data_IF_340689547421
#
_entry.id   IF_340689547421
#
_cell.length_a   1.000
_cell.length_b   1.000
_cell.length_c   1.000
_cell.angle_alpha   90.00
_cell.angle_beta   90.00
_cell.angle_gamma   90.00
#
_symmetry.space_group_name_H-M   'P 1'
#
loop_
_entity.id
_entity.type
_entity.pdbx_description
1 polymer ?
#
# COMPACT_ATOMS: atom_id res chain seq x y z
N UNK A 1 -3.56 1.24 9.26
CA UNK A 1 -3.10 2.40 8.64
C UNK A 1 -2.32 3.03 9.46
N UNK A 2 -1.50 3.64 8.58
CA UNK A 2 -0.50 3.67 9.48
C UNK A 2 -0.39 5.29 10.27
N UNK A 3 0.95 5.72 10.62
CA UNK A 3 0.68 6.51 11.52
C UNK A 3 0.24 8.11 11.02
N UNK A 4 -0.82 8.43 12.08
CA UNK A 4 -1.23 9.98 12.09
C UNK A 4 -0.23 10.97 12.62
N UNK A 5 0.66 10.76 13.11
CA UNK A 5 1.85 11.74 13.58
C UNK A 5 1.93 12.75 12.14
N UNK A 6 2.42 14.00 12.51
CA UNK A 6 2.73 14.78 11.62
C UNK A 6 4.52 15.58 12.06
N UNK A 7 5.17 15.88 11.46
CA UNK A 7 6.29 16.56 11.60
C UNK A 7 6.26 18.19 10.60
N UNK A 8 6.87 19.02 10.84
CA UNK A 8 6.61 19.94 10.37
C UNK A 8 7.30 19.96 9.24
N UNK A 9 7.86 19.78 8.21
CA UNK A 9 8.48 19.60 7.53
C UNK A 9 8.15 20.76 6.68
N UNK A 10 8.45 21.03 6.33
CA UNK A 10 8.57 21.32 5.55
C UNK A 10 8.57 22.19 4.74
N UNK A 11 8.71 22.12 3.94
CA UNK A 11 9.02 22.50 2.65
C UNK A 11 9.01 22.88 2.39
N UNK A 12 9.07 23.46 2.07
CA UNK A 12 9.50 23.92 1.41
C UNK A 12 9.33 23.91 0.66
N UNK A 13 9.68 24.17 0.44
CA UNK A 13 9.67 24.49 -0.22
C UNK A 13 9.00 24.41 -1.13
N UNK A 14 8.98 24.59 -0.77
CA UNK A 14 8.18 24.59 -1.88
C UNK A 14 7.85 24.52 -2.34
N UNK A 15 7.54 24.89 -1.93
CA UNK A 15 7.47 25.22 -2.49
C UNK A 15 7.06 25.31 -2.69
N UNK A 16 7.11 25.57 -2.89
CA UNK A 16 7.37 26.06 -3.48
C UNK A 16 6.38 25.92 -3.00
N UNK A 17 6.86 26.74 -3.46
CA UNK A 17 7.28 27.05 -3.06
C UNK A 17 6.52 26.30 -3.17
N UNK A 18 5.48 26.83 -3.24
CA UNK A 18 5.24 26.89 -3.13
C UNK A 18 4.67 26.70 -2.94
N UNK A 19 4.41 26.69 -2.51
CA UNK A 19 3.80 26.99 -2.76
C UNK A 19 3.09 26.68 -2.21
N UNK A 20 2.73 26.83 -2.22
CA UNK A 20 2.38 27.30 -2.25
C UNK A 20 1.42 27.21 -1.53
N UNK A 21 1.31 27.34 -1.42
CA UNK A 21 1.19 27.79 -1.14
C UNK A 21 0.14 28.28 -0.92
N UNK A 22 -0.40 28.37 -0.69
CA UNK A 22 -0.41 28.62 -0.59
C UNK A 22 -1.31 29.00 -0.96
N UNK A 23 -1.91 29.21 -0.90
CA UNK A 23 -2.41 29.87 -1.13
C UNK A 23 -2.97 30.11 -1.67
N UNK A 24 -3.46 30.07 -1.51
CA UNK A 24 -3.82 30.49 -2.14
C UNK A 24 -3.56 30.04 -2.62
N UNK A 25 -4.19 30.00 -3.09
CA UNK A 25 -3.82 30.31 -3.83
C UNK A 25 -3.83 29.56 -4.02
N UNK A 26 -4.03 29.47 -3.69
CA UNK A 26 -2.68 29.26 -4.49
C UNK A 26 -1.93 28.54 -5.33
N UNK A 27 -2.87 28.89 -5.00
CA UNK A 27 -1.80 29.03 -5.96
C UNK A 27 -1.47 27.89 -6.22
N UNK A 28 -2.22 28.10 -7.01
CA UNK A 28 -1.68 27.38 -7.65
C UNK A 28 -1.15 27.35 -7.37
N UNK A 29 -1.72 27.46 -7.91
CA UNK A 29 -0.25 27.51 -7.62
C UNK A 29 0.36 26.55 -8.66
N UNK A 30 1.35 27.39 -8.86
CA UNK A 30 2.54 26.15 -10.02
C UNK A 30 2.80 25.26 -8.82
N UNK A 31 2.85 24.07 -9.58
CA UNK A 31 3.79 23.10 -8.69
C UNK A 31 5.01 22.61 -9.03
N UNK A 32 6.10 22.99 -8.73
CA UNK A 32 7.47 23.22 -8.95
C UNK A 32 7.87 21.86 -9.26
N UNK A 33 7.10 21.12 -8.71
CA UNK A 33 7.51 19.47 -8.65
C UNK A 33 6.47 18.77 -8.99
N UNK A 34 7.07 17.54 -10.20
CA UNK A 34 6.08 16.40 -10.49
C UNK A 34 5.22 16.09 -9.35
N UNK A 35 3.70 15.71 -9.44
CA UNK A 35 3.30 14.57 -8.89
C UNK A 35 3.83 13.95 -8.54
N UNK A 36 3.97 13.23 -7.82
CA UNK A 36 4.57 11.44 -6.85
C UNK A 36 5.97 11.85 -6.35
N UNK A 37 6.48 12.85 -6.43
CA UNK A 37 7.81 13.14 -5.81
C UNK A 37 7.87 13.73 -4.47
N UNK A 38 6.72 14.43 -3.86
CA UNK A 38 6.50 14.62 -2.99
C UNK A 38 7.09 13.96 -1.36
N UNK A 39 7.33 12.69 -1.29
CA UNK A 39 8.18 11.86 -0.14
C UNK A 39 9.36 12.25 -0.37
N UNK A 40 9.81 12.43 -1.73
CA UNK A 40 11.65 12.72 -1.86
C UNK A 40 12.00 13.75 -1.04
N UNK A 41 11.70 14.94 -1.08
CA UNK A 41 11.83 16.14 -0.26
C UNK A 41 11.52 16.01 1.28
N UNK A 42 11.12 14.93 1.77
CA UNK A 42 11.19 14.51 3.39
C UNK A 42 12.56 13.99 3.56
N UNK A 43 13.42 14.13 4.65
CA UNK A 43 14.17 13.92 5.24
C UNK A 43 14.43 12.14 6.02
N UNK A 44 14.89 11.85 5.27
CA UNK A 44 14.90 10.18 5.74
C UNK A 44 15.26 10.41 7.32
N UNK A 45 16.18 11.03 7.99
CA UNK A 45 16.77 10.79 9.28
C UNK A 45 15.63 11.61 10.21
N UNK A 46 14.76 12.42 9.79
CA UNK A 46 13.76 12.56 11.03
C UNK A 46 12.74 11.35 10.88
N UNK A 47 12.85 10.22 10.47
CA UNK A 47 11.72 9.53 10.74
C UNK A 47 12.80 7.35 10.73
N UNK A 48 13.60 7.99 11.44
CA UNK A 48 14.28 7.20 12.31
C UNK A 48 13.74 5.92 12.56
N UNK A 49 13.89 4.41 12.75
CA UNK A 49 13.33 3.54 13.10
C UNK A 49 13.18 3.52 14.57
N UNK A 50 12.85 3.00 15.82
CA UNK A 50 12.98 3.11 17.17
C UNK A 50 12.64 1.75 17.63
N UNK A 51 11.47 1.08 17.17
CA UNK A 51 10.46 -0.40 17.54
C UNK A 51 10.24 -1.38 16.87
N UNK A 52 11.13 -2.58 17.44
CA UNK A 52 9.86 -3.35 16.41
C UNK A 52 8.17 -3.81 16.80
N UNK A 53 7.27 -2.89 16.01
CA UNK A 53 5.88 -3.14 15.88
C UNK A 53 5.27 -4.03 15.92
N UNK A 54 4.13 -4.08 17.04
CA UNK A 54 3.93 -5.60 16.67
C UNK A 54 2.44 -5.78 15.60
N UNK A 55 2.62 -5.67 14.69
CA UNK A 55 2.16 -6.18 13.28
C UNK A 55 0.29 -6.58 13.51
N UNK A 56 0.61 -7.73 14.00
CA UNK A 56 -0.66 -8.37 14.24
C UNK A 56 -0.98 -9.63 15.66
N UNK A 57 -1.68 -9.33 15.98
CA UNK A 57 -1.72 -10.10 17.87
C UNK A 57 -2.44 -11.75 17.48
N UNK A 58 -2.92 -11.92 16.00
CA UNK A 58 -3.05 -13.15 16.27
C UNK A 58 -4.41 -13.73 16.25
N UNK A 59 -5.44 -12.87 17.08
CA UNK A 59 -6.53 -13.34 17.75
C UNK A 59 -7.19 -13.22 17.06
N UNK A 60 -8.10 -13.25 15.48
CA UNK A 60 -8.42 -13.52 14.56
C UNK A 60 -8.01 -14.80 13.93
N UNK A 61 -8.92 -15.40 13.36
CA UNK A 61 -9.07 -16.27 11.98
C UNK A 61 -8.12 -15.69 10.93
N UNK A 62 -8.36 -14.80 10.28
CA UNK A 62 -7.87 -14.07 8.77
C UNK A 62 -7.36 -12.50 9.25
N UNK A 63 -6.72 -11.83 8.67
CA UNK A 63 -6.00 -10.60 9.00
C UNK A 63 -7.00 -9.65 8.47
N UNK A 64 -6.98 -8.53 9.65
CA UNK A 64 -7.90 -7.69 9.19
C UNK A 64 -8.27 -7.07 7.96
N UNK A 65 -9.42 -6.43 7.42
CA UNK A 65 -9.45 -5.97 5.55
C UNK A 65 -9.45 -7.24 5.06
N UNK A 66 -9.53 -8.28 5.38
CA UNK A 66 -9.36 -9.09 4.23
C UNK A 66 -10.25 -9.29 3.32
N UNK A 67 -10.58 -8.88 1.91
CA UNK A 67 -11.75 -9.20 1.00
C UNK A 67 -11.10 -9.82 -0.40
N UNK A 68 -12.10 -10.51 -1.23
CA UNK A 68 -11.62 -10.96 -2.39
C UNK A 68 -12.43 -9.99 -3.76
N UNK A 69 -11.83 -9.89 -4.67
CA UNK A 69 -12.83 -9.36 -5.87
C UNK A 69 -13.85 -10.07 -6.57
N UNK A 70 -14.11 -11.19 -5.39
CA UNK A 70 -15.50 -12.02 -5.81
C UNK A 70 -16.73 -11.67 -4.80
N UNK A 71 -16.49 -10.63 -3.43
CA UNK A 71 -16.82 -10.81 -2.78
C UNK A 71 -18.25 -9.87 -3.03
N UNK A 72 -19.17 -9.93 -2.63
CA UNK A 72 -20.21 -8.77 -2.42
C UNK A 72 -20.03 -7.52 -2.23
N UNK A 73 -20.74 -6.54 -2.90
CA UNK A 73 -20.40 -5.23 -2.55
C UNK A 73 -21.36 -4.81 -1.28
N UNK A 74 -20.91 -3.39 -0.70
CA UNK A 74 -21.44 -3.57 0.44
C UNK A 74 -21.42 -2.20 0.41
N UNK A 75 -22.57 -0.93 1.55
CA UNK A 75 -22.88 -0.03 1.57
C UNK A 75 -21.62 0.70 1.52
N UNK A 76 -21.53 1.81 0.82
CA UNK A 76 -20.12 2.57 1.04
C UNK A 76 -19.90 3.32 2.89
N UNK A 77 -19.10 3.17 2.77
CA UNK A 77 -18.11 4.24 3.92
C UNK A 77 -19.39 5.70 4.34
N UNK A 78 -19.50 5.59 5.45
CA UNK A 78 -20.14 7.67 5.36
C UNK A 78 -18.86 8.42 5.55
N UNK A 79 -17.69 8.12 5.83
CA UNK A 79 -16.40 8.79 5.92
C UNK A 79 -16.42 9.67 4.60
N UNK A 80 -17.14 9.37 3.60
CA UNK A 80 -17.07 9.32 1.95
C UNK A 80 -18.54 10.12 1.54
N UNK A 81 -18.20 11.12 0.67
CA UNK A 81 -19.34 11.57 0.13
C UNK A 81 -19.76 10.97 -1.20
N UNK A 82 -20.27 9.40 -0.75
CA UNK A 82 -20.34 8.38 -2.12
C UNK A 82 -22.42 8.52 -1.83
N UNK A 83 -22.69 8.15 -3.44
CA UNK A 83 -24.32 8.22 -3.56
C UNK A 83 -24.23 6.32 -2.95
N UNK A 84 -25.38 6.21 -1.76
CA UNK A 84 -25.35 5.10 -1.40
C UNK A 84 -26.07 3.96 -2.61
N UNK A 85 -27.40 5.01 -3.22
CA UNK A 85 -28.31 4.23 -4.33
C UNK A 85 -26.99 4.17 -5.88
N UNK A 86 -26.13 4.03 -5.91
CA UNK A 86 -25.57 3.75 -7.05
C UNK A 86 -24.94 2.55 -7.18
N UNK A 87 -25.46 1.52 -8.25
CA UNK A 87 -24.48 0.46 -8.08
C UNK A 87 -23.34 0.29 -9.18
N UNK A 88 -22.31 0.36 -8.88
CA UNK A 88 -21.16 0.06 -9.62
C UNK A 88 -21.24 -1.44 -10.26
N UNK A 89 -20.37 -1.08 -11.84
CA UNK A 89 -21.18 -2.38 -12.83
C UNK A 89 -19.80 -3.76 -11.75
N UNK A 90 -20.37 -5.03 -12.11
CA UNK A 90 -19.51 -6.24 -11.49
C UNK A 90 -18.68 -6.38 -12.96
N UNK A 91 -18.88 -6.21 -13.93
CA UNK A 91 -17.95 -6.33 -14.80
C UNK A 91 -16.59 -6.95 -15.06
N UNK A 92 -15.94 -8.07 -14.87
CA UNK A 92 -14.68 -8.68 -14.20
C UNK A 92 -14.53 -8.56 -13.12
N UNK A 93 -15.20 -8.49 -12.06
CA UNK A 93 -15.18 -9.28 -10.73
C UNK A 93 -15.00 -10.09 -10.74
N UNK A 94 -15.48 -11.25 -10.66
CA UNK A 94 -15.53 -12.61 -10.43
C UNK A 94 -13.80 -13.52 -11.29
N UNK A 95 -13.45 -12.49 -12.64
CA UNK A 95 -12.69 -13.03 -12.61
C UNK A 95 -10.73 -12.67 -12.78
N UNK A 96 -11.34 -11.38 -12.06
CA UNK A 96 -10.01 -10.47 -11.69
C UNK A 96 -9.16 -11.11 -10.73
N UNK A 97 -9.65 -12.54 -10.15
CA UNK A 97 -8.55 -12.42 -9.48
C UNK A 97 -7.39 -12.18 -8.18
N UNK A 98 -8.32 -11.35 -7.48
CA UNK A 98 -7.35 -10.23 -6.67
C UNK A 98 -7.79 -10.46 -5.34
N UNK A 99 -6.53 -9.94 -4.16
CA UNK A 99 -7.34 -10.24 -2.82
C UNK A 99 -6.49 -9.26 -2.35
N UNK A 100 -7.25 -8.73 -0.86
CA UNK A 100 -6.36 -7.91 0.04
C UNK A 100 -6.43 -8.41 1.46
N UNK A 101 -5.36 -7.62 2.04
CA UNK A 101 -5.32 -7.48 3.74
C UNK A 101 -4.13 -7.11 3.93
N UNK A 102 -5.01 -7.06 5.79
CA UNK A 102 -3.51 -6.23 7.04
C UNK A 102 -1.98 -7.28 6.51
N UNK A 103 -0.75 -6.94 7.27
CA UNK A 103 -0.13 -7.69 7.63
C UNK A 103 -0.63 -9.02 8.21
N UNK A 104 -0.20 -10.17 8.83
CA UNK A 104 -0.50 -11.48 9.12
C UNK A 104 0.35 -12.09 9.50
N UNK A 105 0.08 -13.25 11.01
CA UNK A 105 0.83 -13.79 11.34
C UNK A 105 0.91 -15.05 10.07
N UNK A 106 1.87 -16.64 10.52
CA UNK A 106 1.49 -17.60 9.82
C UNK A 106 0.15 -18.39 9.27
N UNK A 107 -0.37 -18.20 10.77
CA UNK A 107 -1.45 -18.97 10.57
C UNK A 107 -2.47 -18.86 9.97
N UNK A 108 -2.35 -17.01 9.83
CA UNK A 108 -3.49 -16.30 9.25
C UNK A 108 -3.24 -16.49 7.67
N UNK A 109 -2.01 -16.52 7.25
CA UNK A 109 -1.68 -16.69 5.75
C UNK A 109 -1.97 -18.00 5.27
N UNK A 110 -1.96 -18.98 6.04
CA UNK A 110 -2.35 -20.49 5.70
C UNK A 110 -3.93 -20.07 5.24
N UNK A 111 -4.43 -19.97 6.53
CA UNK A 111 -6.19 -19.40 6.12
C UNK A 111 -6.57 -18.85 4.79
N UNK A 112 -5.60 -17.73 4.33
CA UNK A 112 -5.89 -17.13 3.36
C UNK A 112 -5.81 -17.95 1.93
N UNK A 113 -4.66 -18.66 1.77
CA UNK A 113 -4.37 -19.14 0.76
C UNK A 113 -4.95 -20.76 0.66
N UNK A 114 -6.20 -21.36 2.05
CA UNK A 114 -6.84 -22.48 1.92
C UNK A 114 -8.19 -21.78 1.38
N UNK A 115 -8.58 -20.35 1.64
CA UNK A 115 -9.29 -19.46 1.27
C UNK A 115 -9.74 -19.78 -0.50
N UNK A 116 -8.23 -18.93 -0.98
CA UNK A 116 -7.87 -18.72 -2.28
C UNK A 116 -7.56 -20.03 -3.23
N UNK A 117 -7.12 -20.81 -2.74
CA UNK A 117 -7.30 -22.03 -3.68
C UNK A 117 -8.61 -22.72 -3.56
N UNK A 118 -9.51 -22.57 -3.45
CA UNK A 118 -10.74 -22.37 -3.63
C UNK A 118 -11.54 -21.88 -4.95
N UNK A 119 -10.77 -21.23 -4.92
CA UNK A 119 -11.07 -19.98 -5.95
C UNK A 119 -10.08 -20.23 -7.28
N UNK A 120 -9.10 -20.82 -7.36
CA UNK A 120 -8.62 -21.07 -8.12
C UNK A 120 -6.92 -21.71 -8.05
N UNK A 121 -6.91 -22.55 -9.34
CA UNK A 121 -6.13 -23.92 -9.49
C UNK A 121 -4.99 -23.32 -10.12
N UNK A 122 -4.52 -21.83 -9.95
CA UNK A 122 -3.02 -21.35 -10.42
C UNK A 122 -2.29 -20.90 -9.32
N UNK A 123 -1.02 -20.39 -9.76
CA UNK A 123 -0.41 -19.83 -9.01
C UNK A 123 -0.92 -18.54 -8.16
N UNK A 124 -0.64 -18.80 -6.87
CA UNK A 124 -1.16 -17.84 -5.58
C UNK A 124 0.07 -16.79 -5.13
N UNK A 125 -0.39 -15.63 -5.65
CA UNK A 125 1.10 -14.63 -4.92
C UNK A 125 0.75 -14.18 -3.81
N UNK A 126 2.13 -13.85 -2.49
CA UNK A 126 1.48 -13.46 -1.86
C UNK A 126 1.98 -11.91 -2.11
N UNK A 127 1.30 -10.34 -2.18
CA UNK A 127 2.24 -10.17 -3.02
C UNK A 127 2.54 -8.51 -2.22
N UNK A 128 3.67 -8.45 -1.70
CA UNK A 128 4.01 -7.72 -0.32
C UNK A 128 4.52 -6.53 -0.11
N UNK A 129 3.72 -5.14 -0.92
CA UNK A 129 3.36 -3.97 -0.49
C UNK A 129 4.64 -3.22 0.31
N UNK A 130 5.40 -3.43 1.13
CA UNK A 130 5.93 -2.98 2.38
C UNK A 130 7.10 -2.41 1.96
N UNK A 131 7.37 -1.13 2.41
CA UNK A 131 8.91 -0.65 2.07
C UNK A 131 9.80 -1.00 3.61
N UNK A 132 8.46 -0.56 4.11
CA UNK A 132 9.27 -0.90 5.76
C UNK A 132 9.75 -2.48 6.23
N UNK A 133 10.82 -2.43 7.00
CA UNK A 133 11.53 -3.61 7.18
C UNK A 133 10.29 -4.42 8.21
N UNK A 134 10.19 -5.57 7.79
CA UNK A 134 9.44 -6.53 8.48
C UNK A 134 9.43 -7.75 7.94
N UNK A 135 9.21 -8.75 8.96
CA UNK A 135 9.08 -10.39 9.24
C UNK A 135 8.57 -10.90 10.46
N UNK A 136 9.52 -11.85 10.50
CA UNK A 136 8.76 -12.81 11.86
C UNK A 136 9.80 -13.35 13.10
N UNK A 137 9.42 -12.88 14.32
CA UNK A 137 10.45 -12.67 15.63
C UNK A 137 9.61 -14.06 16.14
N UNK A 138 10.05 -14.82 16.29
CA UNK A 138 9.41 -16.76 16.76
C UNK A 138 7.99 -16.66 16.75
N UNK A 139 7.55 -16.22 15.34
CA UNK A 139 6.74 -16.46 14.48
C UNK A 139 5.46 -15.50 14.73
N UNK A 140 6.20 -14.31 15.39
CA UNK A 140 5.22 -12.88 15.78
C UNK A 140 5.52 -11.97 14.40
N UNK A 141 4.75 -11.21 13.89
CA UNK A 141 4.38 -10.44 12.77
C UNK A 141 4.89 -9.28 13.26
N UNK A 142 6.29 -8.56 13.13
CA UNK A 142 6.75 -7.30 13.10
C UNK A 142 7.51 -6.47 12.26
N UNK A 143 7.37 -5.07 12.42
CA UNK A 143 8.50 -4.21 11.29
C UNK A 143 9.03 -3.64 12.52
N UNK A 144 10.14 -2.54 11.93
CA UNK A 144 10.76 -1.82 12.42
C UNK A 144 10.13 -0.69 12.17
N UNK A 145 9.72 0.37 13.11
CA UNK A 145 8.79 1.16 12.96
C UNK A 145 9.15 2.70 13.01
N UNK A 146 9.25 3.44 12.40
CA UNK A 146 10.07 5.01 12.88
C UNK A 146 7.98 5.49 12.23
N UNK A 147 8.62 6.84 12.99
CA UNK A 147 7.38 7.69 12.79
C UNK A 147 6.80 7.76 11.24
N UNK A 148 5.53 7.83 11.00
CA UNK A 148 4.59 7.72 9.76
C UNK A 148 4.93 6.34 8.88
N UNK A 149 5.80 5.41 9.66
CA UNK A 149 5.67 4.16 9.24
C UNK A 149 6.92 3.89 8.40
N UNK A 150 7.43 5.55 8.13
CA UNK A 150 9.00 6.08 6.91
C UNK A 150 10.14 5.60 7.35
N UNK A 151 10.47 4.40 8.30
CA UNK A 151 12.06 4.08 8.88
C UNK A 151 12.80 3.97 7.59
N UNK A 152 12.19 3.39 6.52
CA UNK A 152 13.01 3.09 4.96
C UNK A 152 12.88 4.16 3.98
N UNK A 153 12.25 5.74 4.83
CA UNK A 153 12.13 6.70 3.76
C UNK A 153 13.54 6.60 2.37
N UNK A 154 13.31 6.78 1.70
CA UNK A 154 13.91 6.71 0.24
C UNK A 154 15.10 6.22 0.10
N UNK A 155 14.83 4.47 0.33
CA UNK A 155 15.35 3.90 0.50
C UNK A 155 14.74 2.86 -0.80
N UNK A 156 15.47 2.76 -2.16
CA UNK A 156 15.46 1.81 -3.31
C UNK A 156 14.56 0.42 -2.57
N UNK A 157 14.63 -0.01 -3.21
CA UNK A 157 13.58 -1.83 -3.82
C UNK A 157 14.80 -2.57 -2.96
N UNK A 158 16.09 -2.65 -3.55
CA UNK A 158 17.23 -2.84 -2.94
C UNK A 158 18.12 -2.58 -1.62
N UNK A 159 17.78 -1.57 -1.04
CA UNK A 159 18.08 -1.19 0.22
C UNK A 159 17.50 -1.32 0.92
N UNK A 160 15.79 -1.38 1.01
CA UNK A 160 14.83 -1.89 1.71
C UNK A 160 15.12 -3.18 2.05
N UNK A 161 14.91 -4.32 1.08
CA UNK A 161 15.41 -5.57 1.33
C UNK A 161 16.80 -5.81 2.11
N UNK A 162 17.53 -5.03 1.80
CA UNK A 162 19.28 -5.28 2.69
C UNK A 162 19.05 -4.57 4.09
N UNK A 163 18.59 -3.93 4.12
CA UNK A 163 17.93 -3.38 5.96
C UNK A 163 16.81 -4.44 6.68
N UNK A 164 16.16 -5.35 5.67
CA UNK A 164 15.26 -5.60 6.40
C UNK A 164 16.33 -7.08 6.82
N UNK A 165 16.71 -7.86 6.00
CA UNK A 165 17.42 -8.98 6.25
C UNK A 165 18.41 -8.57 7.50
N UNK A 166 19.10 -7.40 7.40
CA UNK A 166 20.24 -7.13 8.15
C UNK A 166 19.39 -6.69 9.95
N UNK A 167 18.19 -6.56 9.81
CA UNK A 167 17.82 -6.21 11.05
C UNK A 167 17.13 -7.60 11.87
N UNK A 168 16.39 -8.36 10.68
CA UNK A 168 15.67 -9.46 10.77
C UNK A 168 17.10 -10.76 12.17
N UNK A 169 18.21 -10.49 10.65
CA UNK A 169 19.28 -11.47 11.42
C UNK A 169 20.11 -10.90 12.61
N UNK A 170 19.75 -9.57 13.15
CA UNK A 170 20.57 -9.00 13.70
C UNK A 170 19.44 -9.37 15.23
N UNK A 171 18.32 -9.35 14.81
CA UNK A 171 17.56 -9.61 16.16
C UNK A 171 17.45 -11.27 16.95
N UNK A 172 18.36 -12.12 15.67
CA UNK A 172 18.24 -13.69 16.00
C UNK A 172 19.32 -13.21 17.49
N UNK A 173 18.75 -14.34 18.56
CA UNK A 173 19.37 -14.30 19.73
C UNK A 173 19.96 -13.41 20.84
N UNK A 174 18.96 -12.29 20.45
CA UNK A 174 19.06 -11.01 21.19
C UNK A 174 17.55 -10.76 21.75
N UNK A 175 18.02 -9.92 23.26
CA UNK A 175 16.47 -9.57 23.65
C UNK A 175 15.62 -8.30 23.24
N UNK A 176 14.87 -8.36 22.40
CA UNK A 176 14.04 -7.23 21.88
C UNK A 176 12.47 -6.57 22.42
N UNK A 177 12.46 -5.60 22.00
CA UNK A 177 10.93 -5.07 22.77
C UNK A 177 10.22 -4.98 21.88
N UNK A 178 8.78 -5.73 21.62
CA UNK A 178 7.84 -6.05 20.63
C UNK A 178 6.89 -5.41 21.21
N UNK A 179 6.44 -4.38 20.46
CA UNK A 179 4.84 -3.81 21.32
C UNK A 179 3.97 -3.23 19.97
N UNK A 180 2.68 -3.11 19.92
CA UNK A 180 1.69 -2.37 19.37
C UNK A 180 2.09 -0.96 19.61
N UNK A 181 1.52 -0.26 18.94
CA UNK A 181 1.54 1.64 19.03
C UNK A 181 0.02 1.87 19.92
N UNK A 182 0.39 2.45 20.99
CA UNK A 182 -0.84 3.15 21.33
C UNK A 182 -1.07 4.62 20.88
N UNK A 183 -1.26 5.27 22.15
CA UNK A 183 -1.72 6.89 21.93
C UNK A 183 -0.25 7.54 21.61
N UNK A 184 -0.60 8.45 20.52
CA UNK A 184 0.21 9.15 19.66
C UNK A 184 1.40 8.11 19.18
N UNK A 185 0.90 7.17 18.62
CA UNK A 185 1.68 6.42 17.71
C UNK A 185 2.73 5.81 18.74
N UNK A 186 2.87 6.04 19.97
CA UNK A 186 3.83 5.38 20.32
C UNK A 186 3.85 3.91 21.25
N UNK A 187 4.87 2.98 21.07
CA UNK A 187 5.01 1.56 22.01
C UNK A 187 4.25 1.94 22.96
N UNK A 188 3.15 0.97 23.48
CA UNK A 188 2.88 0.40 24.69
C UNK A 188 2.15 -0.82 24.92
N UNK A 189 2.33 -1.32 26.25
CA UNK A 189 2.13 -2.61 26.58
C UNK A 189 3.04 -4.07 25.64
N UNK A 190 3.81 -3.63 25.64
CA UNK A 190 4.78 -4.86 24.59
C UNK A 190 5.21 -5.63 25.41
N UNK A 191 6.36 -6.82 24.55
CA UNK A 191 6.40 -7.78 25.83
C UNK A 191 8.11 -7.43 25.26
N UNK A 192 8.69 -7.92 26.21
CA UNK A 192 10.63 -8.38 25.90
C UNK A 192 10.61 -9.65 26.05
N UNK A 193 11.51 -9.79 24.79
CA UNK A 193 11.60 -11.52 24.14
C UNK A 193 12.81 -11.66 23.98
N UNK A 194 13.47 -12.96 24.13
CA UNK A 194 14.66 -13.52 23.42
C UNK A 194 14.98 -14.22 22.17
N UNK A 195 14.96 -13.39 21.28
CA UNK A 195 14.18 -13.93 20.08
C UNK A 195 15.02 -15.11 19.57
N UNK A 196 14.52 -16.54 19.57
CA UNK A 196 15.14 -17.96 19.13
C UNK A 196 15.24 -17.94 17.71
N UNK A 197 14.12 -17.55 16.89
CA UNK A 197 14.16 -18.00 15.61
C UNK A 197 13.36 -16.71 14.81
N UNK A 198 14.12 -16.33 13.60
CA UNK A 198 13.55 -15.34 12.79
C UNK A 198 13.20 -15.62 11.21
N UNK A 199 12.22 -14.71 10.73
CA UNK A 199 11.85 -15.42 9.26
C UNK A 199 11.42 -14.56 8.53
N UNK A 200 11.78 -14.64 7.38
CA UNK A 200 11.34 -13.51 6.49
C UNK A 200 9.63 -13.68 5.94
N UNK A 201 9.37 -13.07 5.00
CA UNK A 201 7.78 -13.17 4.92
C UNK A 201 7.54 -14.10 3.34
N UNK A 202 8.91 -14.25 2.64
CA UNK A 202 9.02 -14.80 1.89
C UNK A 202 8.58 -16.38 2.18
N UNK A 203 9.67 -16.23 3.45
CA UNK A 203 9.83 -18.03 3.85
C UNK A 203 8.38 -18.43 4.55
N UNK A 204 7.70 -17.34 4.93
CA UNK A 204 6.32 -17.61 5.34
C UNK A 204 5.53 -18.02 4.72
N UNK A 205 5.32 -17.59 4.08
CA UNK A 205 4.65 -17.38 2.17
C UNK A 205 4.79 -19.07 1.51
N UNK A 206 6.43 -18.94 1.31
CA UNK A 206 6.22 -20.50 0.44
C UNK A 206 6.21 -21.61 1.69
N UNK A 207 6.16 -21.28 3.15
CA UNK A 207 5.90 -22.42 3.89
C UNK A 207 3.54 -22.76 3.61
N UNK A 208 3.02 -21.84 3.12
CA UNK A 208 1.56 -21.52 3.06
C UNK A 208 1.57 -21.82 1.41
N UNK A 209 2.27 -22.21 0.92
CA UNK A 209 2.54 -22.91 -0.51
C UNK A 209 2.08 -21.49 -1.28
N UNK A 210 2.65 -20.48 -1.04
CA UNK A 210 2.60 -19.11 -2.16
C UNK A 210 3.71 -19.11 -2.82
N UNK A 211 3.73 -18.02 -3.52
CA UNK A 211 4.88 -17.91 -4.03
C UNK A 211 4.58 -16.14 -3.47
N UNK A 212 5.66 -15.37 -3.54
CA UNK A 212 5.94 -13.97 -3.06
C UNK A 212 6.95 -13.23 -3.82
N UNK A 213 6.38 -12.20 -3.99
CA UNK A 213 6.69 -10.76 -4.45
C UNK A 213 6.82 -9.69 -4.05
N UNK A 214 7.62 -8.53 -3.95
CA UNK A 214 7.78 -7.79 -2.70
C UNK A 214 8.20 -6.66 -3.94
N UNK A 215 6.83 -5.49 -3.48
CA UNK A 215 7.05 -4.16 -4.08
C UNK A 215 7.61 -3.43 -2.62
N UNK A 216 8.68 -2.46 -2.74
CA UNK A 216 9.35 -2.35 -1.86
C UNK A 216 8.19 -0.24 -1.83
N UNK A 217 6.96 -0.14 -1.23
CA UNK A 217 6.36 0.77 -1.70
C UNK A 217 6.18 1.72 -0.37
N UNK A 218 6.69 2.94 -0.52
CA UNK A 218 6.71 3.81 1.14
C UNK A 218 4.84 3.95 1.09
N UNK A 219 5.14 4.25 2.51
CA UNK A 219 3.50 4.11 3.10
C UNK A 219 3.00 5.95 3.22
N UNK A 220 1.53 5.53 3.14
CA UNK A 220 1.17 6.66 2.91
C UNK A 220 0.96 7.49 1.65
N UNK A 221 1.67 7.20 1.09
CA UNK A 221 2.31 8.47 -0.51
C UNK A 221 1.62 7.50 -2.07
N UNK A 222 1.84 7.74 -2.85
CA UNK A 222 1.44 7.13 -4.14
C UNK A 222 2.78 6.58 -4.66
N UNK A 223 2.81 5.00 -4.95
CA UNK A 223 4.13 4.19 -5.53
C UNK A 223 4.83 5.21 -6.11
N UNK A 224 6.12 5.29 -5.83
CA UNK A 224 7.18 4.99 -7.10
C UNK A 224 6.87 4.76 -8.73
N UNK A 225 7.65 5.63 -9.60
CA UNK A 225 7.84 5.11 -11.07
C UNK A 225 7.94 3.39 -10.84
N UNK A 226 9.34 3.60 -10.21
CA UNK A 226 9.77 2.66 -10.22
C UNK A 226 9.30 0.96 -9.72
N UNK A 227 8.29 2.01 -8.80
CA UNK A 227 7.63 0.31 -7.49
C UNK A 227 6.30 -0.29 -8.94
N UNK A 228 5.76 1.18 -9.46
CA UNK A 228 5.37 0.58 -11.01
C UNK A 228 5.50 0.00 -12.01
N UNK A 229 6.82 0.40 -12.28
CA UNK A 229 7.48 -0.28 -13.66
C UNK A 229 7.47 -1.38 -12.90
N UNK A 230 8.02 -2.07 -11.91
CA UNK A 230 8.76 -3.48 -11.25
C UNK A 230 7.06 -4.02 -11.48
N UNK A 231 5.59 -3.17 -11.10
CA UNK A 231 4.67 -4.46 -10.65
C UNK A 231 3.92 -4.72 -12.81
N UNK A 232 4.00 -3.45 -13.27
CA UNK A 232 3.76 -3.94 -14.38
C UNK A 232 4.73 -4.64 -15.31
N UNK A 233 5.88 -5.14 -15.13
CA UNK A 233 7.07 -5.91 -15.69
C UNK A 233 6.15 -7.31 -14.82
N UNK A 234 6.27 -7.68 -13.70
CA UNK A 234 5.47 -8.74 -12.85
C UNK A 234 4.28 -8.82 -13.47
N UNK A 235 3.61 -7.99 -13.58
CA UNK A 235 2.35 -8.51 -14.14
C UNK A 235 1.91 -8.76 -15.07
N UNK A 236 3.12 -8.44 -16.56
CA UNK A 236 3.13 -8.99 -18.09
C UNK A 236 3.45 -10.57 -17.51
N UNK A 237 4.06 -10.98 -16.64
CA UNK A 237 4.63 -12.35 -17.06
C UNK A 237 3.60 -13.92 -16.47
N UNK A 238 2.47 -13.10 -15.80
CA UNK A 238 1.49 -13.74 -14.81
C UNK A 238 0.65 -15.01 -15.95
N UNK A 239 0.64 -16.00 -15.59
CA UNK A 239 -0.44 -16.69 -16.30
C UNK A 239 -1.59 -16.21 -16.00
N UNK A 240 -3.30 -16.80 -16.25
CA UNK A 240 -4.53 -15.73 -16.68
C UNK A 240 -4.90 -16.39 -15.36
N UNK A 241 -4.45 -17.51 -14.90
CA UNK A 241 -5.20 -18.10 -13.65
C UNK A 241 -4.32 -17.75 -12.32
N UNK A 242 -3.30 -16.91 -12.45
CA UNK A 242 -2.57 -16.42 -11.16
C UNK A 242 -3.23 -15.55 -10.05
N UNK A 243 -3.61 -16.41 -9.05
CA UNK A 243 -4.50 -14.76 -7.95
C UNK A 243 -3.32 -14.01 -7.39
N UNK A 244 -3.67 -13.17 -7.26
CA UNK A 244 -2.89 -11.77 -6.79
C UNK A 244 -3.42 -11.40 -5.20
N UNK A 245 -2.55 -12.17 -4.28
CA UNK A 245 -3.12 -11.38 -2.27
C UNK A 245 -2.29 -10.09 -2.69
N UNK A 246 -3.12 -8.98 -2.19
CA UNK A 246 -1.65 -7.85 -2.23
C UNK A 246 -2.34 -7.59 -0.62
N UNK A 247 -0.91 -7.40 -0.10
CA UNK A 247 -0.96 -6.49 1.45
C UNK A 247 -0.47 -5.85 1.54
N UNK A 248 -0.32 -4.85 2.94
CA UNK A 248 0.33 -3.74 3.68
C UNK A 248 0.31 -4.42 5.32
N UNK A 249 0.55 -3.03 5.41
CA UNK A 249 0.55 -3.27 6.83
C UNK A 249 -1.25 -3.08 7.70
N UNK A 250 -1.69 -1.91 7.14
CA UNK A 250 -3.39 -2.15 7.60
C UNK A 250 -4.27 -2.69 6.28
N UNK A 251 -3.58 -3.08 4.67
CA UNK A 251 -4.57 -3.13 4.05
C UNK A 251 -5.38 -2.29 3.56
N UNK A 252 -5.09 -1.10 4.07
CA UNK A 252 -6.09 -0.11 3.49
C UNK A 252 -5.33 0.70 2.43
N UNK A 253 -4.65 1.41 2.41
CA UNK A 253 -4.16 2.74 1.48
C UNK A 253 -3.14 1.88 0.33
N UNK A 254 -2.01 1.27 0.53
CA UNK A 254 -1.09 1.02 -0.71
C UNK A 254 -1.84 -0.70 -1.48
N UNK A 255 -2.39 -1.22 -0.24
CA UNK A 255 -3.19 -2.44 -0.77
C UNK A 255 -4.80 -2.01 -2.07
N UNK A 256 -4.79 -1.16 -1.66
CA UNK A 256 -6.11 -1.08 -2.45
C UNK A 256 -5.21 0.04 -3.69
N UNK A 257 -4.63 0.66 -3.47
CA UNK A 257 -4.08 1.44 -4.79
C UNK A 257 -3.94 0.15 -5.91
N UNK A 258 -3.12 -0.99 -5.61
CA UNK A 258 -2.80 -1.64 -6.31
C UNK A 258 -3.74 -2.54 -6.70
N UNK A 259 -5.02 -3.19 -5.79
CA UNK A 259 -5.84 -3.35 -6.55
C UNK A 259 -6.78 -2.31 -7.31
N UNK A 260 -6.55 -1.44 -7.37
CA UNK A 260 -7.61 -0.38 -8.37
C UNK A 260 -6.62 -0.76 -9.35
N UNK A 261 -5.59 -0.48 -9.27
CA UNK A 261 -4.71 -0.68 -10.67
C UNK A 261 -4.78 -1.91 -11.29
N UNK A 262 -4.55 -2.90 -10.72
CA UNK A 262 -4.97 -4.24 -11.32
C UNK A 262 -6.29 -4.74 -12.17
N UNK A 263 -7.16 -3.75 -11.22
CA UNK A 263 -8.64 -4.24 -11.71
C UNK A 263 -8.99 -3.30 -12.64
N UNK A 264 -7.97 -1.97 -13.08
CA UNK A 264 -7.99 -0.99 -14.43
C UNK A 264 -7.07 -1.71 -15.52
N UNK A 265 -6.09 -2.64 -15.32
CA UNK A 265 -5.65 -3.37 -16.22
C UNK A 265 -6.50 -4.44 -16.72
N UNK A 266 -6.86 -5.03 -15.75
CA UNK A 266 -7.85 -6.62 -16.14
C UNK A 266 -8.72 -5.92 -16.84
N UNK A 267 -9.48 -5.03 -16.35
CA UNK A 267 -11.13 -4.18 -16.93
C UNK A 267 -11.26 -2.93 -17.39
N UNK A 268 -10.40 -2.70 -18.56
CA UNK A 268 -10.15 -1.31 -18.94
C UNK A 268 -11.05 -0.95 -19.54
N UNK A 269 -12.33 -1.49 -20.09
CA UNK A 269 -13.76 -1.00 -20.34
C UNK A 269 -14.51 -0.45 -19.59
N UNK A 270 -14.21 -0.69 -18.28
CA UNK A 270 -14.71 -0.79 -17.14
C UNK A 270 -14.74 0.84 -16.90
N UNK A 271 -15.42 2.04 -16.37
CA UNK A 271 -15.50 2.91 -16.31
C UNK A 271 -14.61 3.19 -14.78
N UNK A 272 -13.70 4.34 -14.21
CA UNK A 272 -12.87 4.60 -13.47
C UNK A 272 -13.70 4.71 -12.02
N UNK A 273 -15.14 5.44 -11.95
CA UNK A 273 -16.36 5.76 -11.61
C UNK A 273 -16.24 3.75 -10.85
N UNK A 274 -17.01 3.38 -11.90
CA UNK A 274 -17.16 2.01 -11.25
C UNK A 274 -15.86 0.73 -10.33
N UNK A 275 -14.77 1.10 -11.17
CA UNK A 275 -13.70 0.66 -10.61
C UNK A 275 -13.29 1.15 -9.06
N UNK A 276 -13.43 2.54 -8.79
CA UNK A 276 -13.42 3.03 -7.27
C UNK A 276 -14.69 2.76 -6.31
N UNK A 277 -15.52 3.12 -6.81
CA UNK A 277 -16.82 2.32 -5.80
C UNK A 277 -16.63 0.86 -5.53
N UNK A 278 -16.58 0.18 -6.60
CA UNK A 278 -16.42 -1.16 -6.03
C UNK A 278 -15.18 -1.46 -5.43
N UNK A 279 -13.96 -1.15 -5.86
CA UNK A 279 -12.90 -1.59 -4.84
C UNK A 279 -12.90 -1.21 -3.29
N UNK A 280 -13.59 0.10 -3.24
CA UNK A 280 -14.37 0.39 -2.01
C UNK A 280 -15.24 -0.48 -1.15
N UNK A 281 -16.17 -0.83 -2.29
CA UNK A 281 -17.48 -1.24 -1.43
C UNK A 281 -16.81 -2.92 -1.14
N UNK A 282 -15.87 -3.81 -1.63
CA UNK A 282 -15.33 -4.53 -0.73
C UNK A 282 -14.48 -4.59 0.13
N UNK A 283 -14.35 -3.58 0.61
CA UNK A 283 -13.52 -3.19 1.95
C UNK A 283 -12.33 -2.15 1.78
N UNK A 284 -11.63 -1.86 0.44
CA UNK A 284 -10.73 -0.94 0.38
C UNK A 284 -11.05 0.39 0.34
N UNK A 285 -10.03 1.48 0.69
CA UNK A 285 -10.33 3.19 0.53
C UNK A 285 -11.28 3.61 -0.66
N UNK A 286 -11.69 4.60 -0.75
CA UNK A 286 -11.82 4.93 -1.67
C UNK A 286 -11.23 6.52 -2.28
N UNK A 287 -10.28 5.77 -3.47
CA UNK A 287 -9.45 6.54 -4.17
C UNK A 287 -9.96 8.01 -5.00
N UNK A 288 -11.50 8.45 -5.12
CA UNK A 288 -11.58 9.39 -5.46
C UNK A 288 -11.96 10.81 -4.42
N UNK A 289 -11.95 10.49 -3.39
CA UNK A 289 -11.84 11.67 -3.07
C UNK A 289 -11.14 12.12 -1.27
N UNK A 290 -11.51 12.45 -0.67
CA UNK A 290 -10.60 12.88 0.51
C UNK A 290 -11.66 12.14 1.58
N UNK A 291 -10.97 11.48 2.49
CA UNK A 291 -12.12 11.18 3.64
C UNK A 291 -13.02 12.70 4.33
N UNK A 292 -14.03 12.38 4.38
CA UNK A 292 -15.38 13.67 5.18
C UNK A 292 -14.85 14.15 6.08
N UNK A 293 -14.31 13.51 7.40
CA UNK A 293 -13.42 13.75 8.61
C UNK A 293 -12.00 14.01 8.48
N UNK A 294 -11.59 14.39 7.45
CA UNK A 294 -9.89 14.59 7.41
C UNK A 294 -10.24 16.43 7.76
N UNK A 295 -9.99 16.40 9.33
CA UNK A 295 -10.43 17.27 10.19
C UNK A 295 -9.43 18.37 9.94
N UNK A 296 -7.94 18.27 9.61
CA UNK A 296 -6.87 19.38 9.29
C UNK A 296 -6.15 19.26 8.06
N UNK A 297 -6.97 20.48 7.26
CA UNK A 297 -6.71 20.68 6.03
C UNK A 297 -5.05 20.97 5.94
N UNK A 298 -4.32 21.33 7.68
CA UNK A 298 -2.69 21.26 7.15
C UNK A 298 -2.42 20.08 7.41
N UNK A 299 -3.03 18.75 7.48
CA UNK A 299 -2.13 17.52 8.09
C UNK A 299 -1.33 17.20 7.25
N UNK A 300 -0.10 17.02 7.53
CA UNK A 300 0.63 16.44 6.94
C UNK A 300 0.15 15.19 5.82
N UNK A 301 -0.60 14.72 5.59
CA UNK A 301 -1.76 13.79 4.90
C UNK A 301 -2.10 14.18 3.73
N UNK A 302 -2.79 15.22 4.03
CA UNK A 302 -3.36 15.79 2.70
C UNK A 302 -2.95 16.29 1.53
N UNK A 303 -1.57 16.65 1.56
CA UNK A 303 -0.85 16.83 0.10
C UNK A 303 -0.69 15.12 -0.38
N UNK A 304 -0.47 14.43 0.31
CA UNK A 304 -0.41 13.04 -0.21
C UNK A 304 -1.71 12.24 -0.62
N UNK A 305 -2.75 12.76 0.02
CA UNK A 305 -4.20 12.27 -0.62
C UNK A 305 -4.23 12.95 -1.79
N UNK A 306 -4.24 14.05 -1.94
CA UNK A 306 -3.98 14.68 -3.18
C UNK A 306 -3.80 14.35 -4.40
N UNK A 307 -2.45 13.88 -4.04
CA UNK A 307 -1.64 13.28 -4.82
C UNK A 307 -1.98 11.47 -5.32
N UNK A 308 -2.53 10.77 -4.55
CA UNK A 308 -2.96 9.50 -4.66
C UNK A 308 -4.04 9.66 -5.63
N UNK A 309 -5.44 10.75 -5.23
CA UNK A 309 -6.25 10.67 -6.16
C UNK A 309 -6.01 11.29 -7.67
N UNK A 310 -5.05 12.58 -7.68
CA UNK A 310 -4.36 12.66 -9.17
C UNK A 310 -4.11 11.65 -9.84
N UNK A 311 -2.88 10.93 -9.31
CA UNK A 311 -2.31 9.88 -10.04
C UNK A 311 -3.28 8.45 -10.46
N UNK A 312 -4.01 8.28 -9.04
CA UNK A 312 -5.19 7.33 -9.87
C UNK A 312 -5.44 7.64 -11.10
N UNK A 313 -6.54 8.84 -11.17
CA UNK A 313 -6.97 8.99 -12.33
C UNK A 313 -5.85 9.07 -13.32
N UNK A 314 -4.89 9.39 -13.13
CA UNK A 314 -3.33 9.52 -13.93
C UNK A 314 -3.23 8.19 -14.83
N UNK A 315 -3.22 6.86 -13.95
CA UNK A 315 -3.10 5.67 -13.95
C UNK A 315 -4.13 4.80 -15.26
N UNK A 316 -5.15 5.43 -14.71
CA UNK A 316 -6.48 5.18 -15.46
C UNK A 316 -5.88 5.58 -16.94
N UNK A 317 -5.62 6.67 -17.04
CA UNK A 317 -4.96 7.38 -19.13
C UNK A 317 -4.43 6.50 -19.15
N UNK A 318 -2.86 5.87 -18.78
CA UNK A 318 -2.25 5.24 -19.14
C UNK A 318 -2.65 3.89 -19.75
N UNK A 319 -3.85 3.25 -18.52
CA UNK A 319 -4.15 2.09 -18.86
C UNK A 319 -5.02 2.80 -20.32
N UNK A 320 -6.10 3.30 -20.69
CA UNK A 320 -6.71 3.75 -21.84
C UNK A 320 -5.94 3.47 -23.16
N UNK A 321 -4.18 4.23 -22.77
CA UNK A 321 -3.61 4.24 -24.14
C UNK A 321 -3.08 3.37 -23.85
N UNK A 322 -2.69 2.50 -23.27
CA UNK A 322 -1.44 1.35 -23.48
C UNK A 322 -2.13 0.10 -23.49
N UNK A 323 -3.19 0.03 -23.21
CA UNK A 323 -4.29 -1.44 -23.54
C UNK A 323 -4.23 -2.63 -24.80
N UNK A 324 -4.07 -1.46 -25.76
CA UNK A 324 -3.71 -1.74 -27.23
C UNK A 324 -2.59 -3.21 -27.35
N UNK A 325 -1.34 -2.47 -27.10
CA UNK A 325 -0.49 -3.40 -27.16
C UNK A 325 0.08 -4.13 -25.42
N UNK A 326 -0.85 -4.41 -24.68
CA UNK A 326 -0.32 -5.27 -23.77
C UNK A 326 0.55 -4.07 -22.28
N UNK A 327 0.13 -3.35 -22.42
CA UNK A 327 1.19 -2.24 -21.50
C UNK A 327 2.43 -2.48 -21.78
N UNK A 328 3.27 -2.09 -22.79
CA UNK A 328 4.67 -2.67 -22.84
C UNK A 328 5.31 -1.28 -22.40
N UNK A 329 4.61 0.09 -23.37
CA UNK A 329 5.44 1.13 -22.16
C UNK A 329 5.56 1.45 -20.70
N UNK A 330 6.33 1.28 -20.32
CA UNK A 330 6.60 1.76 -18.57
C UNK A 330 5.79 3.16 -18.48
N UNK A 331 4.96 2.98 -17.40
CA UNK A 331 4.82 3.73 -16.65
C UNK A 331 5.48 4.88 -16.66
N UNK A 332 7.03 4.45 -16.08
CA UNK A 332 7.83 5.77 -15.60
C UNK A 332 8.21 6.60 -17.32
N UNK A 333 7.79 5.63 -18.30
CA UNK A 333 8.46 6.49 -19.44
C UNK A 333 7.07 7.66 -20.29
N UNK A 334 6.05 6.71 -19.61
CA UNK A 334 4.65 7.25 -20.00
C UNK A 334 4.20 8.48 -19.39
N UNK A 335 4.66 8.53 -18.19
CA UNK A 335 4.57 9.72 -17.15
C UNK A 335 5.20 10.91 -17.61
N UNK A 336 6.51 10.75 -18.34
CA UNK A 336 7.24 11.83 -18.28
C UNK A 336 6.94 12.80 -19.53
N UNK A 337 6.02 12.05 -20.41
CA UNK A 337 5.14 12.75 -21.45
C UNK A 337 3.81 13.13 -21.27
N UNK A 338 3.20 12.74 -20.35
CA UNK A 338 1.84 13.08 -19.15
C UNK A 338 2.12 13.46 -18.36
N UNK A 339 2.60 14.61 -17.81
CA UNK A 339 2.46 14.65 -16.53
C UNK A 339 1.56 15.44 -15.69
N UNK A 340 1.78 14.09 -14.44
CA UNK A 340 0.29 14.90 -13.68
C UNK A 340 0.15 16.02 -12.95
N UNK A 341 -0.71 16.78 -13.22
CA UNK A 341 -1.38 18.17 -12.50
C UNK A 341 -1.97 17.93 -11.56
N UNK A 342 -1.77 18.51 -10.33
CA UNK A 342 -2.49 18.67 -8.90
C UNK A 342 -3.29 19.75 -9.15
#
# INVERSE_FOLDING_TARGET
MGSSHHHHHHSSGLVPRGSHMASAKAPEQTVTEPVGSYARAERPQDFEGFVWRLDNDGKEALPRNFRTSADALRAPEKKFHLDAAYVPSREGMDALHISGSSAFTPAQLKNVAAKLREKTAGPIYDVDLRQESHGYLDGIPVSWYGERDWANLGKSQHEALADERHRLHAALHKTVYIAPLGKHKLPEGGEVRRVQKVQTEQEVAEAAGMRYFRIAATDHVWPTPENIDRFLAFYRTLPQDAWLHFHSEAGVGRTTAFMVMTDMLKNPSVSLKDILYRQHEIGGFYYGEFPIKTKDKDSWKTKYYREKIVMIEQFYRYVQENRADGYQTPWSVWLKSHPAKA
#
